data_IF_010310208370
#
_entry.id   IF_010310208370
#
_cell.length_a   1.000
_cell.length_b   1.000
_cell.length_c   1.000
_cell.angle_alpha   90.00
_cell.angle_beta   90.00
_cell.angle_gamma   90.00
#
_symmetry.space_group_name_H-M   'P 1'
#
loop_
_entity.id
_entity.type
_entity.pdbx_description
1 polymer ?
#
# COMPACT_ATOMS: atom_id res chain seq x y z
N UNK A 1 18.94 11.90 11.24
CA UNK A 1 19.41 11.14 11.44
C UNK A 1 19.96 11.20 12.82
N UNK A 2 19.91 10.13 13.97
CA UNK A 2 20.30 10.29 15.42
C UNK A 2 21.37 9.38 15.32
N UNK A 3 22.23 10.48 15.99
CA UNK A 3 23.83 9.33 16.01
C UNK A 3 24.01 9.32 17.66
N UNK A 4 24.18 7.79 17.64
CA UNK A 4 24.49 7.24 19.16
C UNK A 4 26.15 7.41 19.49
N UNK A 5 26.82 8.34 20.36
CA UNK A 5 28.17 8.36 20.35
C UNK A 5 28.22 7.17 21.76
N UNK A 6 29.56 7.22 22.39
CA UNK A 6 29.65 6.52 23.69
C UNK A 6 29.20 7.28 24.86
N UNK A 7 28.98 6.64 25.95
CA UNK A 7 28.41 7.55 26.90
C UNK A 7 27.31 6.50 27.91
N UNK A 8 26.97 6.42 28.96
CA UNK A 8 26.06 6.17 29.70
C UNK A 8 25.04 7.17 29.89
N UNK A 9 23.83 7.58 29.73
CA UNK A 9 22.46 8.25 29.39
C UNK A 9 22.31 8.15 31.04
N UNK A 10 21.53 9.42 31.48
CA UNK A 10 20.87 9.17 32.78
C UNK A 10 19.75 8.65 32.34
N UNK A 11 18.53 8.35 33.75
CA UNK A 11 17.43 7.38 33.00
C UNK A 11 16.56 8.91 32.69
N UNK A 12 16.97 10.46 33.39
CA UNK A 12 16.25 11.65 33.04
C UNK A 12 16.34 11.69 31.58
N UNK A 13 17.64 11.40 30.74
CA UNK A 13 17.59 12.03 29.28
C UNK A 13 17.28 10.88 28.57
N UNK A 14 17.23 9.61 29.01
CA UNK A 14 16.56 8.87 28.42
C UNK A 14 15.14 8.60 28.52
N UNK A 15 14.63 9.70 29.40
CA UNK A 15 13.11 9.24 29.20
C UNK A 15 12.83 10.74 28.42
N UNK A 16 13.28 11.68 28.58
CA UNK A 16 13.40 13.14 27.92
C UNK A 16 13.18 12.72 26.36
N UNK A 17 14.18 11.63 25.78
CA UNK A 17 14.52 11.06 24.35
C UNK A 17 13.40 10.42 24.22
N UNK A 18 12.72 9.77 24.77
CA UNK A 18 11.67 8.69 24.73
C UNK A 18 10.28 9.54 24.50
N UNK A 19 10.45 10.76 25.16
CA UNK A 19 9.22 11.40 25.40
C UNK A 19 8.36 11.65 23.87
N UNK A 20 9.98 12.66 23.57
CA UNK A 20 10.18 13.76 22.14
C UNK A 20 10.03 12.79 20.92
N UNK A 21 10.78 10.94 20.71
CA UNK A 21 10.36 10.96 19.71
C UNK A 21 9.29 9.97 19.92
N UNK A 22 8.32 9.76 21.03
CA UNK A 22 7.29 9.14 21.12
C UNK A 22 6.12 10.20 20.36
N UNK A 23 6.01 11.39 20.80
CA UNK A 23 5.38 12.65 20.30
C UNK A 23 5.16 12.79 18.74
N UNK A 24 6.59 13.01 17.96
CA UNK A 24 6.97 13.06 16.69
C UNK A 24 6.58 11.52 16.51
N UNK A 25 6.26 10.70 16.02
CA UNK A 25 5.93 9.48 16.08
C UNK A 25 4.50 9.59 15.84
N UNK A 26 3.46 10.01 17.16
CA UNK A 26 2.27 10.01 17.12
C UNK A 26 2.16 10.95 16.21
N UNK A 27 2.65 12.04 15.89
CA UNK A 27 2.49 13.25 15.37
C UNK A 27 2.45 12.90 13.69
N UNK A 28 3.45 11.84 13.34
CA UNK A 28 3.60 11.13 11.55
C UNK A 28 2.34 10.51 11.73
N UNK A 29 2.04 9.52 12.90
CA UNK A 29 0.74 8.44 12.44
C UNK A 29 -0.49 9.37 12.52
N UNK A 30 -0.60 10.25 13.25
CA UNK A 30 -1.82 10.64 13.08
C UNK A 30 -2.01 11.56 12.02
N UNK A 31 -1.01 12.13 11.03
CA UNK A 31 -0.90 12.42 9.73
C UNK A 31 -0.77 11.75 8.22
N UNK A 32 -0.98 9.83 9.06
CA UNK A 32 -0.75 8.69 8.29
C UNK A 32 -2.32 9.01 7.92
N UNK A 33 -2.51 9.35 6.53
CA UNK A 33 -4.52 9.03 6.06
C UNK A 33 -3.76 7.98 5.17
N UNK A 34 -4.21 6.51 5.08
CA UNK A 34 -4.36 5.78 4.13
C UNK A 34 -4.98 6.59 2.93
N UNK A 35 -4.90 5.77 1.76
CA UNK A 35 -5.49 6.56 0.82
C UNK A 35 -6.65 5.82 0.35
N UNK A 36 -7.56 6.34 0.12
CA UNK A 36 -9.38 5.95 -0.14
C UNK A 36 -9.09 4.76 -1.44
N UNK A 37 -9.78 3.80 -1.00
CA UNK A 37 -9.40 2.82 -2.28
C UNK A 37 -10.57 3.57 -3.11
N UNK A 38 -9.45 3.81 -4.69
CA UNK A 38 -10.19 4.23 -5.80
C UNK A 38 -10.21 3.09 -6.34
N UNK A 39 -11.18 3.36 -7.07
CA UNK A 39 -11.29 2.38 -8.54
C UNK A 39 -11.17 3.02 -9.65
N UNK A 40 -9.86 2.14 -10.57
CA UNK A 40 -9.50 2.89 -11.57
C UNK A 40 -10.45 3.14 -12.49
N UNK A 41 -9.67 4.01 -13.45
CA UNK A 41 -10.80 4.12 -14.52
C UNK A 41 -10.07 2.82 -15.52
N UNK A 42 -9.46 1.94 -15.55
CA UNK A 42 -9.54 0.88 -16.32
C UNK A 42 -10.98 -0.60 -15.77
N UNK A 43 -10.49 -0.44 -14.59
CA UNK A 43 -11.35 -1.20 -13.10
C UNK A 43 -13.01 -0.78 -13.75
N UNK A 44 -13.47 0.32 -13.72
CA UNK A 44 -14.58 0.62 -14.06
C UNK A 44 -15.00 0.41 -15.53
N UNK A 45 -13.86 1.06 -16.61
CA UNK A 45 -14.23 0.37 -17.75
C UNK A 45 -14.34 -0.53 -18.84
N UNK A 46 -13.47 -1.85 -17.60
CA UNK A 46 -13.10 -3.42 -18.46
C UNK A 46 -14.48 -3.72 -18.73
N UNK A 47 -14.85 -4.16 -19.63
CA UNK A 47 -16.00 -4.83 -20.46
C UNK A 47 -16.15 -6.16 -19.86
N UNK A 48 -16.71 -6.73 -20.03
CA UNK A 48 -16.70 -8.57 -19.17
C UNK A 48 -15.69 -9.20 -20.71
N UNK A 49 -14.62 -9.49 -20.35
CA UNK A 49 -14.20 -10.62 -21.54
C UNK A 49 -15.26 -11.36 -22.30
N UNK A 50 -15.12 -11.31 -23.51
CA UNK A 50 -16.42 -11.66 -24.26
C UNK A 50 -16.06 -13.68 -24.29
N UNK A 51 -17.04 -14.02 -23.68
CA UNK A 51 -17.44 -15.54 -23.69
C UNK A 51 -15.98 -16.22 -24.73
N UNK A 52 -15.34 -17.02 -24.26
CA UNK A 52 -14.36 -17.87 -25.64
C UNK A 52 -15.10 -18.12 -26.54
N UNK A 53 -14.01 -18.00 -27.32
CA UNK A 53 -14.99 -18.58 -28.83
C UNK A 53 -15.36 -19.94 -28.58
N UNK A 54 -16.65 -20.25 -28.87
CA UNK A 54 -17.04 -21.50 -28.75
C UNK A 54 -15.97 -22.70 -29.94
N UNK A 55 -15.11 -23.19 -29.32
CA UNK A 55 -14.44 -24.50 -30.24
C UNK A 55 -14.86 -25.40 -30.61
N UNK A 56 -16.49 -25.96 -29.63
CA UNK A 56 -17.13 -27.01 -30.00
C UNK A 56 -17.96 -27.05 -30.93
N UNK A 57 -18.31 -25.64 -31.80
CA UNK A 57 -19.40 -25.45 -33.25
C UNK A 57 -17.86 -25.31 -34.02
N UNK A 58 -18.21 -26.44 -35.41
CA UNK A 58 -16.94 -25.66 -36.84
C UNK A 58 -17.10 -24.63 -37.41
N UNK A 59 -16.46 -24.36 -37.45
CA UNK A 59 -16.51 -23.24 -38.18
C UNK A 59 -16.95 -22.61 -39.89
N UNK A 60 -18.54 -23.08 -40.10
CA UNK A 60 -19.26 -23.05 -41.00
C UNK A 60 -17.97 -24.31 -42.17
N UNK A 61 -18.38 -23.57 -43.44
CA UNK A 61 -17.76 -24.33 -44.64
C UNK A 61 -15.54 -24.53 -44.14
N UNK A 62 -15.31 -23.87 -43.06
CA UNK A 62 -13.62 -24.74 -42.66
C UNK A 62 -13.10 -25.07 -41.56
N UNK A 63 -14.27 -26.18 -41.65
CA UNK A 63 -14.28 -27.22 -41.04
C UNK A 63 -13.61 -28.50 -41.78
N UNK A 64 -13.08 -28.57 -42.82
CA UNK A 64 -12.91 -29.77 -43.75
C UNK A 64 -11.69 -29.00 -44.23
#
# INVERSE_FOLDING_TARGET
MLEITRGAATEEELAALIAVISEAYATEAAAAVADEPSVSAWTRTQRPLRRPLRRDIPWGRFSG
#
